data_IF_572226600383
#
_entry.id   IF_572226600383
#
_cell.length_a   1.000
_cell.length_b   1.000
_cell.length_c   1.000
_cell.angle_alpha   90.00
_cell.angle_beta   90.00
_cell.angle_gamma   90.00
#
_symmetry.space_group_name_H-M   'P 1'
#
loop_
_entity.id
_entity.type
_entity.pdbx_description
1 polymer ?
#
# COMPACT_ATOMS: atom_id res chain seq x y z
N UNK A 1 33.88 -45.02 13.92
CA UNK A 1 34.79 -44.24 14.45
C UNK A 1 34.24 -43.64 15.19
N UNK A 2 34.08 -43.26 16.41
CA UNK A 2 33.41 -42.15 17.25
C UNK A 2 34.23 -40.74 17.07
N UNK A 3 33.18 -39.67 17.00
CA UNK A 3 33.58 -38.40 16.91
C UNK A 3 34.37 -38.19 18.25
N UNK A 4 35.87 -37.65 17.80
CA UNK A 4 36.53 -37.13 18.60
C UNK A 4 36.44 -35.74 19.08
N UNK A 5 35.68 -35.02 20.08
CA UNK A 5 35.13 -33.82 20.44
C UNK A 5 33.56 -33.59 19.97
N UNK A 6 32.99 -33.43 20.68
CA UNK A 6 31.70 -33.18 19.93
C UNK A 6 31.64 -31.44 19.73
N UNK A 7 32.24 -30.93 20.32
CA UNK A 7 32.31 -29.14 20.12
C UNK A 7 32.89 -29.01 18.87
N UNK A 8 34.12 -29.61 18.63
CA UNK A 8 34.66 -29.20 16.91
C UNK A 8 33.61 -29.72 15.83
N UNK A 9 32.95 -30.90 16.51
CA UNK A 9 32.31 -31.24 15.56
C UNK A 9 30.91 -29.97 15.53
N UNK A 10 30.22 -29.62 16.31
CA UNK A 10 28.96 -28.56 16.34
C UNK A 10 29.94 -27.24 15.57
N UNK A 11 31.16 -27.03 15.64
CA UNK A 11 31.89 -25.50 15.32
C UNK A 11 31.83 -25.69 13.87
N UNK A 12 32.51 -27.09 13.29
CA UNK A 12 32.80 -27.37 11.87
C UNK A 12 31.00 -27.23 11.25
N UNK A 13 29.83 -28.34 11.70
CA UNK A 13 28.82 -27.96 11.28
C UNK A 13 27.97 -26.33 11.48
N UNK A 14 28.59 -25.81 12.17
CA UNK A 14 27.97 -24.69 12.40
C UNK A 14 28.70 -23.63 10.79
N UNK A 15 29.76 -23.65 10.72
CA UNK A 15 30.76 -22.95 9.81
C UNK A 15 30.21 -23.57 7.91
N UNK A 16 29.97 -24.50 8.15
CA UNK A 16 29.53 -25.52 7.13
C UNK A 16 28.15 -24.62 6.46
N UNK A 17 27.06 -24.66 7.70
CA UNK A 17 26.07 -24.16 7.59
C UNK A 17 26.08 -22.75 7.02
N UNK A 18 26.85 -22.03 8.10
CA UNK A 18 26.68 -20.18 7.53
C UNK A 18 27.36 -20.45 6.18
N UNK A 19 28.43 -20.94 5.96
CA UNK A 19 29.00 -20.71 4.58
C UNK A 19 27.79 -21.02 3.37
N UNK A 20 27.26 -21.95 3.33
CA UNK A 20 26.10 -22.66 2.49
C UNK A 20 24.68 -22.32 2.86
N UNK A 21 24.38 -20.97 4.17
CA UNK A 21 23.22 -20.46 3.98
C UNK A 21 22.48 -20.10 3.05
N UNK A 22 23.26 -19.04 2.41
CA UNK A 22 22.89 -18.28 1.09
C UNK A 22 23.02 -19.08 -0.05
N UNK A 23 23.60 -20.22 -0.66
CA UNK A 23 23.26 -20.73 -1.43
C UNK A 23 21.90 -21.53 -1.35
N UNK A 24 21.86 -21.97 -0.10
CA UNK A 24 20.52 -22.83 -0.12
C UNK A 24 19.18 -22.00 0.19
N UNK A 25 19.44 -20.70 0.44
CA UNK A 25 18.36 -19.62 0.49
C UNK A 25 18.24 -19.81 -1.13
N UNK A 26 19.11 -18.85 -1.90
CA UNK A 26 18.46 -18.72 -2.65
C UNK A 26 18.57 -20.13 -3.64
N UNK A 27 18.78 -20.91 -3.47
CA UNK A 27 18.52 -22.31 -4.30
C UNK A 27 16.93 -22.85 -4.06
N UNK A 28 16.63 -22.46 -2.74
CA UNK A 28 15.31 -22.42 -2.29
C UNK A 28 14.38 -21.30 -3.03
N UNK A 29 14.90 -20.37 -3.09
CA UNK A 29 13.97 -18.86 -3.71
C UNK A 29 13.70 -19.46 -5.41
N UNK A 30 14.61 -20.05 -5.70
CA UNK A 30 14.54 -20.36 -7.30
C UNK A 30 13.13 -20.83 -7.22
N UNK A 31 13.54 -22.42 -6.95
CA UNK A 31 12.80 -23.52 -6.95
C UNK A 31 11.24 -22.86 -7.15
N UNK A 32 11.21 -22.16 -5.72
CA UNK A 32 9.59 -21.81 -5.22
C UNK A 32 9.41 -20.46 -6.45
N UNK A 33 10.30 -19.90 -7.33
CA UNK A 33 9.93 -18.82 -8.03
C UNK A 33 9.88 -20.11 -9.25
N UNK A 34 10.04 -20.67 -9.82
CA UNK A 34 10.18 -21.62 -10.72
C UNK A 34 8.68 -22.85 -10.72
N UNK A 35 8.01 -23.28 -9.13
CA UNK A 35 6.90 -23.67 -8.94
C UNK A 35 5.65 -22.49 -9.08
N UNK A 36 5.90 -21.08 -8.63
CA UNK A 36 4.78 -20.52 -8.87
C UNK A 36 4.79 -20.08 -10.54
N UNK A 37 5.69 -19.89 -11.16
CA UNK A 37 5.89 -19.58 -12.68
C UNK A 37 4.83 -20.84 -13.50
N UNK A 38 5.77 -22.06 -13.00
CA UNK A 38 4.89 -23.26 -13.91
C UNK A 38 3.15 -23.99 -13.21
N UNK A 39 2.94 -22.95 -12.05
CA UNK A 39 1.35 -23.29 -11.43
C UNK A 39 0.61 -22.00 -11.48
N UNK A 40 0.86 -21.24 -12.24
CA UNK A 40 0.36 -19.59 -12.20
C UNK A 40 -1.05 -19.50 -12.55
N UNK A 41 -1.08 -20.36 -13.33
CA UNK A 41 -2.80 -20.80 -14.00
C UNK A 41 -3.93 -21.02 -12.56
N UNK A 42 -3.30 -22.08 -12.08
CA UNK A 42 -3.74 -22.95 -11.02
C UNK A 42 -3.54 -22.23 -9.86
N UNK A 43 -3.21 -21.50 -9.91
CA UNK A 43 -2.58 -20.52 -8.17
C UNK A 43 -4.06 -19.47 -8.70
N UNK A 44 -3.77 -18.56 -9.99
CA UNK A 44 -4.82 -17.92 -10.34
C UNK A 44 -6.12 -18.16 -10.31
N UNK A 45 -6.58 -19.48 -10.72
CA UNK A 45 -7.61 -19.96 -10.91
C UNK A 45 -8.32 -20.11 -9.15
N UNK A 46 -7.21 -20.57 -7.83
CA UNK A 46 -7.76 -21.16 -7.15
C UNK A 46 -8.03 -19.27 -6.11
N UNK A 47 -7.07 -18.80 -6.16
CA UNK A 47 -7.15 -17.20 -6.01
C UNK A 47 -8.19 -16.73 -5.98
N UNK A 48 -8.85 -16.80 -7.19
CA UNK A 48 -10.13 -16.22 -7.91
C UNK A 48 -11.14 -16.61 -7.77
N UNK A 49 -11.54 -18.26 -7.41
CA UNK A 49 -12.47 -18.88 -6.65
C UNK A 49 -12.39 -18.66 -4.77
N UNK A 50 -11.22 -18.45 -4.36
CA UNK A 50 -11.56 -18.39 -2.64
C UNK A 50 -12.20 -16.81 -3.05
N UNK A 51 -11.24 -15.74 -3.50
CA UNK A 51 -12.17 -14.69 -3.59
C UNK A 51 -13.18 -14.30 -3.60
N UNK A 52 -14.28 -15.23 -4.91
CA UNK A 52 -15.33 -15.05 -4.64
C UNK A 52 -15.84 -15.84 -3.58
N UNK A 53 -16.16 -16.98 -3.43
CA UNK A 53 -16.85 -17.58 -2.21
C UNK A 53 -16.50 -17.04 -0.74
N UNK A 54 -15.71 -16.38 -0.62
CA UNK A 54 -15.36 -15.67 0.82
C UNK A 54 -15.06 -13.93 0.27
N UNK A 55 -15.73 -13.39 -0.94
CA UNK A 55 -16.03 -11.72 -0.47
C UNK A 55 -16.72 -11.40 0.14
N UNK A 56 -17.27 -11.43 0.75
CA UNK A 56 -17.75 -11.28 2.22
C UNK A 56 -16.67 -11.14 3.54
N UNK A 57 -16.36 -12.00 3.61
CA UNK A 57 -15.68 -12.17 5.00
C UNK A 57 -14.04 -11.04 4.95
N UNK A 58 -13.73 -11.03 3.25
CA UNK A 58 -12.53 -10.41 2.99
C UNK A 58 -13.05 -9.22 3.12
N UNK A 59 -13.96 -8.63 2.62
CA UNK A 59 -14.71 -7.15 2.53
C UNK A 59 -14.81 -6.83 4.29
N UNK A 60 -15.54 -7.73 4.65
CA UNK A 60 -15.81 -7.50 6.30
C UNK A 60 -13.86 -7.02 7.50
N UNK A 61 -13.65 -8.11 7.09
CA UNK A 61 -12.50 -8.08 7.64
C UNK A 61 -11.66 -6.71 7.10
N UNK A 62 -11.09 -6.60 6.02
CA UNK A 62 -11.30 -4.57 5.11
C UNK A 62 -11.82 -3.95 6.14
N UNK A 63 -13.18 -3.96 6.21
CA UNK A 63 -13.70 -2.89 6.77
C UNK A 63 -13.45 -2.77 7.96
N UNK A 64 -13.17 -3.82 8.79
CA UNK A 64 -12.49 -3.85 10.28
C UNK A 64 -11.27 -2.94 10.56
N UNK A 65 -10.42 -3.01 9.82
CA UNK A 65 -9.02 -2.88 9.71
C UNK A 65 -9.18 -1.25 9.16
N UNK A 66 -9.86 -1.11 8.22
CA UNK A 66 -10.02 0.81 7.36
C UNK A 66 -10.75 1.38 9.00
N UNK A 67 -11.79 0.69 9.58
CA UNK A 67 -11.94 1.55 11.01
C UNK A 67 -11.32 1.70 11.74
N UNK A 68 -10.55 0.70 12.38
CA UNK A 68 -9.51 0.50 13.09
C UNK A 68 -8.50 1.26 13.20
N UNK A 69 -7.94 1.30 12.19
CA UNK A 69 -7.04 2.78 11.71
C UNK A 69 -6.86 3.13 10.50
N UNK A 70 -7.26 4.83 10.99
CA UNK A 70 -8.00 6.23 9.97
C UNK A 70 -6.30 6.23 8.95
N UNK A 71 -5.33 6.16 9.51
CA UNK A 71 -3.92 6.62 8.76
C UNK A 71 -3.67 5.42 7.44
N UNK A 72 -4.44 3.80 7.94
CA UNK A 72 -4.46 2.89 7.18
C UNK A 72 -5.50 3.09 6.09
N UNK A 73 -6.90 3.38 6.23
CA UNK A 73 -7.47 4.26 5.57
C UNK A 73 -7.59 5.37 4.74
N UNK A 74 -6.68 6.37 4.89
CA UNK A 74 -6.24 7.23 3.96
C UNK A 74 -4.61 6.89 3.06
N UNK A 75 -3.90 6.15 3.53
CA UNK A 75 -2.74 5.06 2.75
C UNK A 75 -3.75 4.89 1.68
N UNK A 76 -4.96 3.95 1.53
CA UNK A 76 -5.98 3.30 0.70
C UNK A 76 -5.91 4.34 -0.30
N UNK A 77 -6.92 5.22 0.59
CA UNK A 77 -7.44 6.02 -0.27
C UNK A 77 -6.43 7.15 -1.26
N UNK A 78 -5.97 7.75 -0.73
CA UNK A 78 -4.56 8.24 -1.28
C UNK A 78 -4.24 7.03 -2.61
N UNK A 79 -3.66 6.47 -2.22
CA UNK A 79 -3.61 5.05 -3.62
C UNK A 79 -4.53 5.22 -4.90
N UNK A 80 -5.68 4.81 -4.21
CA UNK A 80 -6.85 5.02 -5.10
C UNK A 80 -7.24 6.45 -5.80
N UNK A 81 -7.25 7.18 -5.43
CA UNK A 81 -6.81 8.51 -5.56
C UNK A 81 -6.09 8.55 -7.10
N UNK A 82 -4.67 8.01 -6.59
CA UNK A 82 -3.74 8.33 -7.77
C UNK A 82 -3.82 7.45 -8.85
N UNK A 83 -4.15 6.20 -8.43
CA UNK A 83 -4.42 5.23 -9.63
C UNK A 83 -5.70 5.39 -10.69
N UNK A 84 -6.71 6.02 -9.77
CA UNK A 84 -7.87 6.58 -10.69
C UNK A 84 -7.51 7.48 -12.00
N UNK A 85 -6.93 8.83 -11.30
CA UNK A 85 -6.56 9.67 -12.25
C UNK A 85 -5.36 9.26 -13.25
N UNK A 86 -4.04 8.79 -13.04
CA UNK A 86 -2.88 8.75 -13.48
C UNK A 86 -3.49 7.34 -14.63
N UNK A 87 -4.85 6.37 -14.75
CA UNK A 87 -4.86 5.63 -15.38
C UNK A 87 -5.45 6.52 -16.85
N UNK A 88 -5.98 8.04 -16.94
CA UNK A 88 -6.19 8.53 -17.96
C UNK A 88 -5.69 8.93 -18.33
N UNK A 89 -4.17 9.17 -17.85
CA UNK A 89 -2.77 9.89 -18.54
C UNK A 89 -1.59 9.09 -18.91
N UNK A 90 -2.17 7.67 -18.25
CA UNK A 90 -1.13 6.62 -18.45
C UNK A 90 0.52 7.10 -17.39
N UNK A 91 -0.03 7.40 -16.71
CA UNK A 91 1.35 7.71 -15.86
C UNK A 91 1.36 6.40 -14.69
N UNK A 92 2.84 6.44 -14.14
CA UNK A 92 2.90 5.24 -12.81
C UNK A 92 2.28 5.66 -11.44
N UNK A 93 1.60 5.39 -11.05
CA UNK A 93 1.10 5.59 -9.43
C UNK A 93 1.73 5.28 -8.68
N UNK A 94 2.99 6.21 -7.87
CA UNK A 94 3.82 5.23 -6.78
C UNK A 94 3.04 6.58 -5.40
N UNK A 95 4.06 6.48 -4.46
CA UNK A 95 3.94 7.55 -3.51
C UNK A 95 4.55 8.71 -3.32
N UNK A 96 5.08 8.48 -4.34
CA UNK A 96 6.29 9.26 -4.53
C UNK A 96 5.99 10.82 -5.38
N UNK A 97 5.01 10.67 -5.65
CA UNK A 97 3.94 11.55 -6.10
C UNK A 97 3.56 12.49 -5.64
N UNK A 98 2.95 12.25 -3.86
CA UNK A 98 2.74 12.82 -2.77
C UNK A 98 3.76 13.92 -2.72
N UNK A 99 5.21 14.04 -2.70
CA UNK A 99 6.31 14.60 -2.62
C UNK A 99 6.53 14.81 -1.37
N UNK A 100 6.21 13.59 -0.56
CA UNK A 100 6.88 13.10 1.20
C UNK A 100 6.03 12.17 2.03
N UNK A 101 6.58 11.56 2.73
CA UNK A 101 5.92 10.28 3.30
C UNK A 101 4.37 10.31 3.37
N UNK A 102 3.85 9.26 4.04
CA UNK A 102 2.01 9.28 4.22
C UNK A 102 2.13 9.91 6.29
N UNK A 103 3.56 10.11 7.06
CA UNK A 103 3.31 10.39 7.94
C UNK A 103 3.53 11.82 7.64
N UNK A 104 4.07 12.60 6.89
CA UNK A 104 4.10 14.41 6.66
C UNK A 104 2.70 14.70 5.83
N UNK A 105 2.16 13.81 5.12
CA UNK A 105 1.06 14.17 4.66
C UNK A 105 -0.02 14.39 5.90
N UNK A 106 -0.19 13.18 6.29
CA UNK A 106 -1.33 12.91 8.01
C UNK A 106 -0.93 14.69 8.19
N UNK A 107 0.31 14.98 8.93
CA UNK A 107 0.71 15.81 9.36
C UNK A 107 0.19 17.08 9.39
N UNK A 108 0.53 17.46 7.77
CA UNK A 108 -0.47 18.89 6.74
C UNK A 108 -1.81 18.79 6.69
N UNK A 109 -2.51 17.45 7.01
CA UNK A 109 -4.17 17.51 6.91
C UNK A 109 -4.54 18.04 8.26
N UNK A 110 -3.89 17.31 9.05
CA UNK A 110 -3.80 17.76 10.63
C UNK A 110 -3.69 19.41 10.99
N UNK A 111 -2.91 19.66 10.27
CA UNK A 111 -2.95 21.59 10.38
C UNK A 111 -3.65 22.15 10.13
N UNK A 112 -4.81 21.37 8.74
CA UNK A 112 -5.68 22.18 8.61
C UNK A 112 -6.92 22.25 8.76
N UNK A 113 -7.31 20.86 10.06
CA UNK A 113 -8.42 20.73 10.37
C UNK A 113 -9.08 21.80 10.80
N UNK A 114 -10.58 21.91 10.38
CA UNK A 114 -11.74 22.89 10.75
C UNK A 114 -12.32 22.71 12.34
N UNK A 115 -12.93 23.34 12.60
CA UNK A 115 -13.28 22.97 14.04
C UNK A 115 -14.26 21.65 13.76
N UNK A 116 -13.96 20.89 15.10
CA UNK A 116 -14.89 19.18 15.07
C UNK A 116 -14.54 17.96 14.27
N UNK A 117 -12.88 18.93 13.45
CA UNK A 117 -12.37 17.40 12.69
C UNK A 117 -11.17 16.96 13.62
N UNK A 118 -11.04 15.42 13.09
CA UNK A 118 -9.89 15.06 13.85
C UNK A 118 -9.93 13.01 13.14
N UNK A 119 -8.88 12.92 13.08
CA UNK A 119 -8.41 11.81 12.80
C UNK A 119 -9.43 10.61 13.02
N UNK A 120 -10.32 10.69 14.19
CA UNK A 120 -11.23 9.79 14.74
C UNK A 120 -12.70 9.80 14.34
N UNK A 121 -13.32 10.89 13.49
CA UNK A 121 -14.16 11.17 12.80
C UNK A 121 -13.78 10.87 11.28
N UNK A 122 -12.72 10.44 10.54
CA UNK A 122 -11.98 10.27 9.47
C UNK A 122 -13.08 9.21 8.74
N UNK A 123 -13.58 10.25 7.55
CA UNK A 123 -15.36 9.45 6.93
C UNK A 123 -16.28 10.05 7.00
N UNK A 124 -16.18 11.23 8.14
CA UNK A 124 -16.99 12.05 7.98
C UNK A 124 -16.70 13.39 7.40
N UNK A 125 -15.16 14.07 7.38
CA UNK A 125 -14.50 14.53 6.23
C UNK A 125 -13.60 13.65 5.24
N UNK A 126 -13.39 13.79 4.12
CA UNK A 126 -12.44 13.59 3.02
C UNK A 126 -11.11 13.94 2.77
N UNK A 127 -10.09 13.82 1.84
CA UNK A 127 -9.24 14.12 1.18
C UNK A 127 -9.61 14.90 0.18
N UNK A 128 -9.58 16.41 -0.25
CA UNK A 128 -9.52 16.98 -1.63
C UNK A 128 -8.75 17.48 -2.04
N UNK A 129 -8.38 17.72 -3.18
CA UNK A 129 -7.80 18.29 -3.88
C UNK A 129 -8.00 19.82 -3.93
N UNK A 130 -7.00 20.89 -3.12
CA UNK A 130 -7.44 22.02 -3.24
C UNK A 130 -7.67 22.84 -4.90
N UNK A 131 -6.38 22.52 -5.78
CA UNK A 131 -6.79 22.49 -7.48
C UNK A 131 -7.18 21.30 -7.60
N UNK A 132 -8.01 21.09 -8.44
CA UNK A 132 -9.21 19.85 -9.01
C UNK A 132 -8.07 19.19 -9.89
N UNK A 133 -8.15 17.61 -9.73
CA UNK A 133 -7.61 17.05 -10.50
C UNK A 133 -7.90 17.20 -12.06
N UNK A 134 -9.44 17.61 -11.81
CA UNK A 134 -9.82 17.72 -13.28
C UNK A 134 -9.20 19.02 -14.18
N UNK A 135 -8.35 19.82 -13.97
CA UNK A 135 -8.08 20.42 -14.35
C UNK A 135 -6.54 20.75 -14.92
N UNK A 136 -5.81 19.30 -15.01
CA UNK A 136 -4.50 18.61 -15.58
C UNK A 136 -4.62 18.43 -16.86
N UNK A 137 -4.20 18.95 -17.44
CA UNK A 137 -3.99 18.91 -19.61
C UNK A 137 -2.94 18.13 -19.50
N UNK A 138 -1.50 18.19 -18.88
CA UNK A 138 -0.35 17.08 -19.18
C UNK A 138 -0.43 16.04 -18.01
N UNK A 139 0.68 15.11 -18.02
CA UNK A 139 1.15 14.00 -17.07
C UNK A 139 1.68 15.04 -16.50
N UNK A 140 2.25 16.29 -16.34
CA UNK A 140 3.12 16.77 -15.06
C UNK A 140 2.13 17.27 -14.65
N UNK A 141 0.71 18.19 -15.14
CA UNK A 141 0.12 18.78 -14.05
C UNK A 141 -0.53 18.00 -13.32
N UNK A 142 -0.95 16.26 -13.66
CA UNK A 142 -1.18 15.56 -12.77
C UNK A 142 -0.26 15.18 -11.77
N UNK A 143 0.87 15.06 -12.12
CA UNK A 143 1.85 15.07 -10.92
C UNK A 143 2.09 16.12 -9.62
N UNK A 144 2.10 17.70 -10.54
CA UNK A 144 1.87 18.55 -9.13
C UNK A 144 0.84 18.63 -9.00
N UNK A 145 -0.32 18.20 -9.14
CA UNK A 145 -1.58 18.00 -8.60
C UNK A 145 -1.21 17.24 -7.59
N UNK A 146 -0.70 15.87 -7.55
CA UNK A 146 -1.16 14.76 -6.85
C UNK A 146 -0.06 14.96 -5.64
N UNK A 147 0.62 16.39 -4.95
CA UNK A 147 1.60 17.02 -4.72
C UNK A 147 0.63 16.74 -3.47
N UNK A 148 1.09 16.60 -2.10
CA UNK A 148 0.68 17.16 -0.75
C UNK A 148 0.39 18.14 -0.38
N UNK A 149 1.03 19.20 -0.84
CA UNK A 149 0.56 20.43 -0.60
C UNK A 149 -0.71 20.94 -1.40
N UNK A 150 -1.53 20.44 -1.84
CA UNK A 150 -2.39 20.31 -2.86
C UNK A 150 -3.79 19.57 -2.29
N UNK A 151 -3.43 19.07 -1.18
CA UNK A 151 -4.50 18.17 -0.19
C UNK A 151 -4.87 18.90 0.64
N UNK A 152 -6.09 18.68 0.89
CA UNK A 152 -6.78 19.63 2.07
C UNK A 152 -7.55 18.85 2.43
N UNK A 153 -8.16 18.56 4.30
CA UNK A 153 -9.10 18.09 4.60
C UNK A 153 -10.34 18.82 4.37
N UNK A 154 -11.55 18.14 4.13
CA UNK A 154 -12.96 18.96 3.65
C UNK A 154 -14.16 17.96 4.26
N UNK A 155 -15.05 18.60 4.32
CA UNK A 155 -16.67 17.84 5.20
C UNK A 155 -17.51 17.42 3.99
N UNK A 156 -17.43 16.15 4.17
CA UNK A 156 -17.72 15.20 3.02
C UNK A 156 -19.19 16.15 2.46
N UNK A 157 -19.90 17.02 3.04
CA UNK A 157 -20.80 17.82 2.45
C UNK A 157 -20.40 18.63 1.72
N UNK A 158 -19.54 19.88 1.80
CA UNK A 158 -18.83 20.63 1.83
C UNK A 158 -17.75 19.96 0.23
N UNK A 159 -17.50 19.01 0.43
CA UNK A 159 -16.65 18.23 -0.37
C UNK A 159 -17.92 18.26 -1.98
N UNK A 160 -19.26 17.59 -1.50
CA UNK A 160 -20.18 17.29 -2.33
C UNK A 160 -20.90 18.56 -3.11
N UNK A 161 -20.93 19.56 -2.21
CA UNK A 161 -21.13 20.99 -3.08
C UNK A 161 -19.90 21.36 -4.14
N UNK A 162 -18.84 21.21 -3.08
CA UNK A 162 -17.59 21.90 -4.25
C UNK A 162 -17.90 21.12 -5.31
N UNK A 163 -17.69 19.89 -5.59
CA UNK A 163 -17.91 18.99 -7.01
C UNK A 163 -16.65 19.24 -7.51
N UNK A 164 -16.39 18.56 -8.90
CA UNK A 164 -15.23 19.19 -9.58
C UNK A 164 -14.77 19.95 -9.94
N UNK A 165 -15.15 21.25 -9.26
CA UNK A 165 -14.63 22.61 -9.66
C UNK A 165 -13.68 22.96 -8.55
#
# INVERSE_FOLDING_TARGET
MGYKDKEKQREYLKKYYERNKHKNLDHKREIKKLWRENNKEKISAYNSNYAKEHREDINQREKLKRDADPVYRMKLNLRKMTRRSIKNFNVKGNSELLGCSYNEVRNHLTKQFKDGMSWDNYGEWHIDHIIPLASASTEEDVKKLFHYTNLQPLWAEENLIKGSK
#
